data_IF_471118850683
#
_entry.id   IF_471118850683
#
_cell.length_a   1.000
_cell.length_b   1.000
_cell.length_c   1.000
_cell.angle_alpha   90.00
_cell.angle_beta   90.00
_cell.angle_gamma   90.00
#
_symmetry.space_group_name_H-M   'P 1'
#
loop_
_entity.id
_entity.type
_entity.pdbx_description
1 polymer ?
#
# COMPACT_ATOMS: atom_id res chain seq x y z
N UNK A 1 -12.36 17.57 -11.51
CA UNK A 1 -11.33 18.08 -11.12
C UNK A 1 -10.27 17.36 -11.93
N UNK A 2 -9.52 18.31 -11.72
CA UNK A 2 -7.99 17.81 -12.97
C UNK A 2 -6.96 17.25 -11.92
N UNK A 3 -6.30 15.83 -12.02
CA UNK A 3 -6.02 15.04 -10.82
C UNK A 3 -4.41 15.97 -11.11
N UNK A 4 -3.86 16.41 -12.00
CA UNK A 4 -2.51 17.02 -12.44
C UNK A 4 -2.50 18.28 -11.66
N UNK A 5 -3.74 19.04 -11.25
CA UNK A 5 -3.52 19.91 -10.07
C UNK A 5 -3.99 19.69 -8.61
N UNK A 6 -4.36 18.56 -8.64
CA UNK A 6 -5.00 18.03 -6.92
C UNK A 6 -3.91 17.47 -6.10
N UNK A 7 -2.99 16.64 -6.91
CA UNK A 7 -1.72 15.88 -6.17
C UNK A 7 -0.53 17.14 -6.17
N UNK A 8 -0.74 17.54 -5.02
CA UNK A 8 0.45 18.36 -4.77
C UNK A 8 0.97 17.92 -2.96
N UNK A 9 2.24 17.73 -2.58
CA UNK A 9 3.15 18.06 -1.19
C UNK A 9 3.08 18.62 -0.25
N UNK A 10 2.29 19.03 0.74
CA UNK A 10 2.52 20.55 1.74
C UNK A 10 4.02 20.62 1.89
N UNK A 11 4.57 21.54 2.00
CA UNK A 11 5.49 21.78 2.10
C UNK A 11 6.16 21.16 3.21
N UNK A 12 5.44 20.85 4.34
CA UNK A 12 6.04 20.69 5.72
C UNK A 12 6.17 19.05 5.68
N UNK A 13 5.59 18.32 4.56
CA UNK A 13 5.85 16.89 4.49
C UNK A 13 7.37 16.04 3.98
N UNK A 14 7.54 15.02 5.32
CA UNK A 14 9.24 14.85 4.98
C UNK A 14 9.06 13.50 4.03
N UNK A 15 9.53 14.45 3.43
CA UNK A 15 9.14 13.06 1.52
C UNK A 15 10.45 13.20 0.88
N UNK A 16 11.43 11.97 0.64
CA UNK A 16 12.52 11.67 0.15
C UNK A 16 12.25 12.73 -1.95
N UNK A 17 13.03 12.64 -2.58
CA UNK A 17 12.77 13.02 -4.05
C UNK A 17 12.97 11.51 -4.66
N UNK A 18 12.64 10.60 -4.25
CA UNK A 18 12.55 9.44 -5.03
C UNK A 18 11.39 8.90 -5.00
N UNK A 19 10.60 9.25 -3.37
CA UNK A 19 9.54 8.79 -3.22
C UNK A 19 8.10 9.31 -3.88
N UNK A 20 9.08 10.82 -3.82
CA UNK A 20 8.20 11.88 -4.30
C UNK A 20 7.60 11.67 -6.30
N UNK A 21 8.92 11.19 -6.65
CA UNK A 21 8.86 10.94 -8.27
C UNK A 21 8.63 9.96 -8.33
N UNK A 22 8.44 8.81 -7.67
CA UNK A 22 7.84 7.31 -7.72
C UNK A 22 6.07 7.42 -8.04
N UNK A 23 5.93 8.36 -6.72
CA UNK A 23 4.18 8.56 -6.75
C UNK A 23 3.56 9.32 -8.03
N UNK A 24 4.42 10.56 -8.42
CA UNK A 24 4.45 11.28 -9.76
C UNK A 24 4.64 10.51 -10.92
N UNK A 25 4.84 9.28 -10.54
CA UNK A 25 5.39 8.71 -12.03
C UNK A 25 4.33 7.52 -12.15
N UNK A 26 3.57 7.19 -11.05
CA UNK A 26 2.17 6.19 -10.72
C UNK A 26 0.98 6.90 -11.06
N UNK A 27 0.85 7.73 -10.77
CA UNK A 27 -0.21 8.89 -10.89
C UNK A 27 -0.23 10.08 -11.34
N UNK A 28 0.06 9.77 -12.83
CA UNK A 28 -0.16 10.27 -14.54
C UNK A 28 -1.09 9.74 -14.99
N UNK A 29 -1.30 10.46 -16.32
CA UNK A 29 -1.79 9.98 -16.92
C UNK A 29 -1.78 8.40 -17.80
N UNK A 30 -2.57 7.64 -18.07
CA UNK A 30 -1.92 6.20 -18.65
C UNK A 30 -1.14 6.26 -19.37
N UNK A 31 -0.62 7.40 -20.67
CA UNK A 31 0.45 6.79 -21.73
C UNK A 31 1.44 7.07 -21.37
N UNK A 32 1.77 7.93 -20.01
CA UNK A 32 3.17 8.01 -19.25
C UNK A 32 3.38 7.54 -18.22
N UNK A 33 1.98 6.53 -17.61
CA UNK A 33 2.40 5.82 -16.54
C UNK A 33 3.72 4.84 -16.29
N UNK A 34 4.15 4.99 -15.63
CA UNK A 34 5.18 3.53 -15.26
C UNK A 34 4.31 2.13 -14.77
N UNK A 35 4.41 1.59 -15.81
CA UNK A 35 3.67 0.31 -16.22
C UNK A 35 4.10 -0.99 -16.39
N UNK A 36 5.60 -0.84 -16.92
CA UNK A 36 6.32 -2.10 -16.83
C UNK A 36 6.74 -2.72 -15.50
N UNK A 37 6.24 -3.80 -14.87
CA UNK A 37 7.16 -4.13 -13.57
C UNK A 37 8.81 -3.75 -13.64
N UNK A 38 9.24 -4.33 -14.38
CA UNK A 38 10.93 -4.17 -14.45
C UNK A 38 10.79 -2.88 -14.11
N UNK A 39 10.47 -1.94 -14.90
CA UNK A 39 10.43 -0.63 -14.89
C UNK A 39 10.59 0.17 -13.52
N UNK A 40 9.21 -0.09 -12.54
CA UNK A 40 9.19 -0.21 -11.47
C UNK A 40 10.09 -0.41 -10.26
N UNK A 41 10.44 -1.80 -10.53
CA UNK A 41 11.34 -2.39 -10.05
C UNK A 41 12.89 -1.76 -10.02
N UNK A 42 13.01 -1.01 -10.80
CA UNK A 42 14.27 0.07 -11.27
C UNK A 42 14.39 1.32 -10.39
N UNK A 43 12.97 1.81 -10.20
CA UNK A 43 12.99 2.91 -9.61
C UNK A 43 14.14 2.92 -8.53
N UNK A 44 14.60 4.45 -8.03
CA UNK A 44 15.31 4.75 -6.87
C UNK A 44 15.47 4.35 -5.78
N UNK A 45 13.93 4.67 -5.71
CA UNK A 45 13.23 4.47 -4.44
C UNK A 45 13.32 2.70 -3.40
N UNK A 46 13.66 1.68 -4.68
CA UNK A 46 13.30 0.76 -4.35
C UNK A 46 15.01 0.14 -4.48
N UNK A 47 15.90 0.85 -4.46
CA UNK A 47 17.48 0.49 -5.07
C UNK A 47 18.19 -0.94 -3.79
N UNK A 48 17.17 -0.72 -2.66
CA UNK A 48 17.67 -1.76 -1.58
C UNK A 48 17.25 -2.85 -1.38
N UNK A 49 15.77 -2.80 -1.99
CA UNK A 49 15.03 -4.13 -2.45
C UNK A 49 15.85 -5.13 -3.00
N UNK A 50 16.05 -6.45 -2.01
CA UNK A 50 15.77 -7.70 -2.69
C UNK A 50 14.70 -8.34 -3.31
N UNK A 51 14.33 -7.84 -4.24
CA UNK A 51 13.15 -8.77 -5.05
C UNK A 51 13.13 -10.14 -4.98
N UNK A 52 13.71 -11.00 -4.96
CA UNK A 52 14.08 -12.23 -4.75
C UNK A 52 13.65 -12.69 -3.27
N UNK A 53 14.14 -12.40 -2.40
CA UNK A 53 14.02 -12.79 -1.31
C UNK A 53 13.15 -11.94 -0.40
N UNK A 54 12.46 -10.81 -0.48
CA UNK A 54 11.49 -9.80 0.28
C UNK A 54 10.95 -10.68 1.17
N UNK A 55 10.18 -11.88 0.69
CA UNK A 55 9.05 -12.37 1.64
C UNK A 55 9.74 -13.00 2.70
N UNK A 56 10.91 -13.61 2.21
CA UNK A 56 11.85 -14.58 3.06
C UNK A 56 12.48 -13.91 3.92
N UNK A 57 13.12 -12.95 4.27
CA UNK A 57 13.49 -12.01 4.92
C UNK A 57 12.68 -11.50 6.28
N UNK A 58 13.12 -10.64 7.66
CA UNK A 58 12.00 -10.27 7.90
C UNK A 58 11.66 -8.76 7.73
N UNK A 59 9.98 -8.97 7.75
CA UNK A 59 9.26 -7.89 7.42
C UNK A 59 9.62 -6.35 8.02
N UNK A 60 9.42 -5.42 7.76
CA UNK A 60 9.43 -4.15 8.14
C UNK A 60 9.32 -3.94 9.65
N UNK A 61 7.82 -4.74 9.92
CA UNK A 61 6.77 -4.53 10.92
C UNK A 61 6.80 -5.78 11.61
N UNK A 62 7.12 -6.42 12.79
CA UNK A 62 6.43 -7.86 12.92
C UNK A 62 5.54 -7.80 13.66
N UNK A 63 4.15 -8.75 13.25
CA UNK A 63 2.92 -8.62 13.92
C UNK A 63 3.34 -9.31 15.39
N UNK A 64 2.99 -9.09 16.27
CA UNK A 64 2.82 -9.68 17.30
C UNK A 64 1.31 -10.17 17.42
N UNK A 65 1.31 -11.16 17.95
CA UNK A 65 -0.11 -12.26 18.02
C UNK A 65 0.07 -13.37 19.04
N UNK A 66 -1.07 -13.10 19.86
CA UNK A 66 -0.92 -14.05 21.55
C UNK A 66 -1.31 -15.41 21.06
N UNK A 67 -2.28 -15.77 20.25
CA UNK A 67 -2.94 -16.97 19.76
C UNK A 67 -2.71 -17.31 18.05
N UNK A 68 -3.53 -18.20 17.57
CA UNK A 68 -3.65 -18.41 16.25
C UNK A 68 -5.20 -18.16 15.59
N UNK A 69 -5.93 -17.72 16.64
CA UNK A 69 -7.11 -16.83 16.59
C UNK A 69 -7.27 -15.67 17.57
N UNK A 70 -6.25 -14.97 17.33
CA UNK A 70 -5.68 -13.60 18.14
C UNK A 70 -6.46 -12.83 16.99
N UNK A 71 -7.30 -11.83 17.17
CA UNK A 71 -8.08 -11.17 16.65
C UNK A 71 -7.80 -9.37 16.75
N UNK A 72 -6.67 -9.05 17.96
CA UNK A 72 -5.80 -8.06 18.50
C UNK A 72 -5.98 -7.25 16.59
N UNK A 73 -5.40 -7.33 15.89
CA UNK A 73 -5.06 -6.78 14.57
C UNK A 73 -6.57 -6.34 13.91
N UNK A 74 -7.58 -6.56 14.42
CA UNK A 74 -8.55 -6.06 13.46
C UNK A 74 -9.82 -5.20 14.70
N UNK A 75 -10.89 -4.05 13.85
CA UNK A 75 -11.29 -3.61 14.93
C UNK A 75 -12.65 -4.41 15.31
N UNK A 76 -13.04 -3.89 16.69
CA UNK A 76 -14.61 -4.24 17.06
C UNK A 76 -15.53 -4.05 16.67
N UNK A 77 -16.77 -4.90 16.05
CA UNK A 77 -17.68 -4.47 15.51
C UNK A 77 -19.21 -4.54 16.66
N UNK A 78 -19.23 -3.87 18.02
CA UNK A 78 -20.16 -4.28 18.90
C UNK A 78 -21.61 -4.26 18.30
N UNK A 79 -22.07 -3.53 16.95
CA UNK A 79 -23.62 -3.47 16.70
C UNK A 79 -23.36 -4.17 15.65
N UNK A 80 -22.68 -5.11 14.73
CA UNK A 80 -23.19 -5.68 13.89
C UNK A 80 -23.95 -6.95 13.55
N UNK A 81 -25.18 -6.57 12.62
CA UNK A 81 -25.72 -7.60 12.56
C UNK A 81 -25.29 -8.91 12.00
N UNK A 82 -24.91 -9.66 13.12
CA UNK A 82 -24.83 -11.02 12.74
C UNK A 82 -25.60 -11.41 12.41
N UNK A 83 -27.31 -11.25 11.53
CA UNK A 83 -28.14 -12.06 10.92
C UNK A 83 -27.64 -12.48 9.66
N UNK A 84 -27.53 -14.58 9.84
CA UNK A 84 -27.41 -14.46 8.07
C UNK A 84 -28.85 -14.52 7.47
N UNK A 85 -28.87 -13.56 6.27
CA UNK A 85 -29.96 -14.21 5.59
C UNK A 85 -29.92 -15.43 4.93
N UNK A 86 -30.84 -16.04 5.32
CA UNK A 86 -31.36 -17.51 5.49
C UNK A 86 -32.23 -17.35 3.74
N UNK A 87 -31.94 -16.82 2.83
CA UNK A 87 -33.02 -17.38 1.53
C UNK A 87 -33.77 -18.08 1.84
N UNK A 88 -35.24 -18.24 2.39
CA UNK A 88 -36.05 -18.95 1.92
C UNK A 88 -36.17 -19.64 0.31
N UNK A 89 -35.68 -20.62 -0.05
CA UNK A 89 -35.68 -21.42 -1.39
C UNK A 89 -37.42 -21.39 -1.64
#
# INVERSE_FOLDING_TARGET
>A
MSWKEALFFPPEMPISNHSRNLIQSLCCGAETRLSSIEDIRKQPFFHAVDWEHIRERPAAIPVNIRSIDDTSNFDEFPNADLSWHVDPG
#
